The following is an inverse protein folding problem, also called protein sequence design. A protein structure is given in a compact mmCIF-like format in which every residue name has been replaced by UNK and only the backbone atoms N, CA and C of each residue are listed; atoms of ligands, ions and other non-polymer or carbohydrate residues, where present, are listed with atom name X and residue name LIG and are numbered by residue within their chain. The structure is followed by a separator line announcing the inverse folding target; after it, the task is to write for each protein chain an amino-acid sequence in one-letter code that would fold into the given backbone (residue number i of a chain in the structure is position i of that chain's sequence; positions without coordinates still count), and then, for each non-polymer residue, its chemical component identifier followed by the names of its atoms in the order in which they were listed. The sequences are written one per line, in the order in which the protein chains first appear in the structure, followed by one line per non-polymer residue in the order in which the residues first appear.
data_IF_989933388533
#
_entry.id   IF_989933388533
#
_cell.length_a   1.000
_cell.length_b   1.000
_cell.length_c   1.000
_cell.angle_alpha   90.00
_cell.angle_beta   90.00
_cell.angle_gamma   90.00
#
_symmetry.space_group_name_H-M   'P 1'
#
loop_
_entity.id
_entity.type
_entity.pdbx_description
1 polymer ?
#
# COMPACT_ATOMS: atom_id res chain seq x y z
N UNK A 1 -1.23 0.18 13.50
CA UNK A 1 -1.58 0.61 13.06
C UNK A 1 -2.13 -0.03 11.88
N UNK A 2 -3.48 -0.84 11.48
CA UNK A 2 -3.41 -1.17 10.21
C UNK A 2 -4.32 -0.09 8.88
N UNK A 3 -4.42 -0.21 7.83
CA UNK A 3 -5.47 0.66 7.17
C UNK A 3 -6.16 -0.16 6.24
N UNK A 4 -7.12 0.25 5.39
CA UNK A 4 -8.34 -0.32 4.31
C UNK A 4 -9.14 -1.24 5.57
N UNK A 5 -9.61 -1.41 6.50
CA UNK A 5 -10.65 -2.15 6.87
C UNK A 5 -11.64 -2.07 6.38
N UNK A 6 -12.26 -1.07 5.44
CA UNK A 6 -13.17 -0.27 5.05
C UNK A 6 -13.63 -0.84 3.99
N UNK A 7 -12.52 -0.85 3.46
CA UNK A 7 -12.34 -1.43 2.26
C UNK A 7 -13.01 -1.75 0.97
N UNK A 8 -14.22 -3.35 1.55
CA UNK A 8 -15.12 -3.79 1.04
C UNK A 8 -16.38 -2.65 1.07
N UNK A 9 -16.19 -1.88 1.59
CA UNK A 9 -17.97 -0.90 1.81
C UNK A 9 -17.74 0.28 0.75
N UNK A 10 -16.48 0.63 0.23
CA UNK A 10 -16.05 1.14 -0.74
C UNK A 10 -16.80 1.67 -1.81
N UNK A 11 -17.60 2.61 -2.06
CA UNK A 11 -17.57 2.79 -3.63
C UNK A 11 -16.47 3.67 -4.53
N UNK A 12 -15.38 3.34 -4.66
CA UNK A 12 -14.28 3.36 -5.09
C UNK A 12 -13.95 2.54 -5.88
N UNK A 13 -12.95 3.41 -7.35
CA UNK A 13 -12.52 2.58 -8.62
C UNK A 13 -10.94 1.86 -8.12
N UNK A 14 -10.00 2.83 -7.48
CA UNK A 14 -9.14 2.73 -6.97
C UNK A 14 -8.19 2.72 -5.43
N UNK A 15 -7.94 1.89 -4.61
CA UNK A 15 -7.09 1.98 -3.09
C UNK A 15 -5.79 1.83 -3.38
N UNK A 16 -5.00 2.66 -2.92
CA UNK A 16 -3.74 3.58 -3.00
C UNK A 16 -3.35 3.53 -1.53
N UNK A 17 -2.21 2.09 -1.05
CA UNK A 17 -1.50 2.21 0.28
C UNK A 17 -0.24 2.56 0.41
N UNK A 18 -0.14 3.58 0.78
CA UNK A 18 1.31 4.31 1.12
C UNK A 18 2.15 4.10 1.98
N UNK A 19 3.40 3.83 2.52
CA UNK A 19 3.74 3.14 3.50
C UNK A 19 3.39 2.37 4.33
N UNK A 20 2.43 1.51 3.85
CA UNK A 20 1.94 0.51 4.83
C UNK A 20 2.71 -0.12 5.38
N UNK A 21 2.46 -0.37 6.74
CA UNK A 21 3.60 -1.70 7.48
C UNK A 21 2.26 -2.88 6.86
N UNK A 22 0.84 -2.43 6.75
CA UNK A 22 -0.16 -3.80 6.17
C UNK A 22 -1.77 -3.28 6.60
N UNK A 23 -2.20 -3.94 6.01
CA UNK A 23 -3.99 -3.60 6.02
C UNK A 23 -4.39 -4.88 7.15
N UNK A 24 -3.89 -5.98 7.61
CA UNK A 24 -4.44 -6.82 8.68
C UNK A 24 -5.10 -8.13 7.54
N UNK A 25 -5.08 -7.54 6.24
CA UNK A 25 -5.82 -9.00 5.22
C UNK A 25 -4.27 -9.85 4.65
N UNK A 26 -4.27 -11.19 4.72
CA UNK A 26 -2.85 -11.54 3.89
C UNK A 26 -2.67 -11.01 1.96
N UNK A 27 -3.90 -10.62 1.75
CA UNK A 27 -3.82 -10.24 0.50
C UNK A 27 -5.18 -9.27 0.03
N UNK A 28 -4.35 -8.78 -1.14
CA UNK A 28 -5.47 -7.24 -1.91
C UNK A 28 -6.85 -8.24 -2.38
N UNK A 29 -6.68 -9.42 -2.22
CA UNK A 29 -8.11 -10.23 -2.59
C UNK A 29 -9.01 -10.15 -1.29
N UNK A 30 -8.28 -10.44 -0.54
CA UNK A 30 -8.91 -10.44 1.34
C UNK A 30 -9.30 -9.36 1.89
N UNK A 31 -9.21 -7.74 1.05
CA UNK A 31 -10.01 -6.86 1.17
C UNK A 31 -11.32 -7.14 0.85
N UNK A 32 -11.40 -7.97 0.03
CA UNK A 32 -13.32 -7.86 -0.09
C UNK A 32 -13.60 -6.69 -0.98
N UNK A 33 -13.25 -6.17 -1.91
CA UNK A 33 -13.43 -4.56 -2.74
C UNK A 33 -13.10 -5.20 -4.32
N UNK A 34 -14.17 -4.29 -5.06
CA UNK A 34 -13.93 -4.62 -6.53
C UNK A 34 -12.32 -3.54 -7.03
N UNK A 35 -12.80 -2.65 -5.96
CA UNK A 35 -11.51 -1.42 -6.64
C UNK A 35 -10.07 -2.56 -6.71
N UNK A 36 -9.97 -1.77 -8.12
CA UNK A 36 -8.07 -2.07 -8.01
C UNK A 36 -6.98 -1.52 -6.78
N UNK A 37 -6.33 -2.32 -6.19
CA UNK A 37 -5.94 -2.36 -5.11
C UNK A 37 -4.02 -1.57 -5.53
N UNK A 38 -3.69 -0.61 -5.14
CA UNK A 38 -2.23 -0.06 -5.62
C UNK A 38 -1.32 0.00 -4.08
N UNK A 39 0.05 0.02 -4.25
CA UNK A 39 0.51 0.10 -3.08
C UNK A 39 2.17 0.58 -3.62
N UNK A 40 2.52 1.53 -2.72
CA UNK A 40 4.03 1.98 -2.45
C UNK A 40 4.43 1.91 -1.55
N UNK A 41 6.22 1.86 -1.83
CA UNK A 41 7.19 2.57 -0.75
C UNK A 41 8.10 3.08 -0.88
N UNK A 42 8.28 4.14 -0.73
CA UNK A 42 9.96 4.74 -0.95
C UNK A 42 11.01 4.20 -0.20
N UNK A 43 12.16 4.44 -0.91
CA UNK A 43 13.40 3.31 -0.59
C UNK A 43 14.20 3.84 0.54
N UNK A 44 13.41 5.23 0.96
CA UNK A 44 13.76 5.74 2.19
C UNK A 44 12.87 5.42 3.46
N UNK A 45 11.49 4.84 3.15
CA UNK A 45 10.77 4.92 4.06
C UNK A 45 10.75 3.75 5.12
N UNK A 46 10.93 4.03 6.92
CA UNK A 46 11.37 3.47 7.96
C UNK A 46 10.53 2.29 7.61
N UNK A 47 9.51 2.51 7.51
CA UNK A 47 8.04 1.37 7.44
C UNK A 47 8.48 -0.28 6.89
N UNK A 48 9.86 0.09 6.28
CA UNK A 48 10.41 -1.26 5.68
C UNK A 48 10.64 -2.01 7.11
N UNK A 49 11.53 -1.19 7.94
CA UNK A 49 11.90 -1.84 9.50
C UNK A 49 10.90 -2.25 10.06
N UNK A 50 9.89 -1.63 9.75
CA UNK A 50 8.64 -2.14 11.12
C UNK A 50 8.39 -3.66 10.87
N UNK A 51 8.40 -4.66 11.53
CA UNK A 51 8.06 -6.06 12.01
C UNK A 51 7.11 -6.61 10.95
N UNK A 52 6.70 -6.80 9.51
CA UNK A 52 5.84 -7.55 8.86
C UNK A 52 5.31 -8.56 9.34
N UNK A 53 6.24 -9.30 10.09
CA UNK A 53 6.07 -10.74 10.93
C UNK A 53 4.62 -10.89 11.90
N UNK A 54 4.19 -12.29 11.40
CA UNK A 54 3.36 -12.51 12.45
C UNK A 54 3.96 -13.24 13.81
N UNK A 55 3.85 -12.59 14.53
CA UNK A 55 4.21 -13.60 16.21
C UNK A 55 2.80 -13.33 16.85
N UNK A 56 2.63 -14.97 17.46
CA UNK A 56 2.17 -15.54 18.64
C UNK A 56 2.47 -14.82 19.98
N UNK A 57 2.50 -13.64 20.67
CA UNK A 57 2.72 -13.81 21.98
C UNK A 57 1.43 -13.80 22.44
N UNK A 58 1.22 -14.74 23.40
CA UNK A 58 0.22 -14.85 24.78
C UNK A 58 -1.03 -14.74 23.98
N UNK A 59 -1.05 -15.47 23.02
CA UNK A 59 -2.56 -15.50 22.13
C UNK A 59 -3.11 -14.28 21.75
N UNK A 60 -2.56 -13.63 21.19
CA UNK A 60 -2.65 -12.18 20.58
C UNK A 60 -1.54 -12.30 19.12
N UNK A 61 -2.55 -12.09 18.38
CA UNK A 61 -1.73 -11.94 17.20
C UNK A 61 -1.30 -10.84 16.74
N UNK A 62 0.17 -10.48 16.68
CA UNK A 62 0.66 -9.02 16.06
C UNK A 62 1.24 -8.82 14.77
N UNK A 63 0.76 -8.68 14.20
CA UNK A 63 1.11 -8.61 12.60
C UNK A 63 -0.10 -7.49 11.92
N UNK A 64 0.69 -7.00 11.11
CA UNK A 64 0.02 -6.24 9.92
C UNK A 64 -0.54 -6.88 8.70
N UNK A 65 -0.37 -8.20 9.16
CA UNK A 65 -1.02 -8.82 7.47
C UNK A 65 0.42 -8.46 6.43
N UNK A 66 0.01 -9.47 5.55
CA UNK A 66 1.40 -9.13 4.24
C UNK A 66 1.72 -8.29 3.64
N UNK A 67 3.00 -7.63 3.78
CA UNK A 67 3.64 -6.13 3.47
C UNK A 67 2.35 -6.21 1.73
N UNK A 68 1.99 -4.85 1.83
CA UNK A 68 1.20 -4.49 0.35
C UNK A 68 2.14 -4.45 -0.92
N UNK A 69 3.30 -4.30 -0.85
CA UNK A 69 4.22 -3.97 -1.62
C UNK A 69 5.13 -5.33 -2.27
N UNK A 70 4.75 -6.21 -1.01
CA UNK A 70 5.19 -7.84 -1.70
C UNK A 70 4.18 -8.05 -2.64
N UNK A 71 5.04 -9.18 -3.73
CA UNK A 71 4.42 -9.87 -4.70
C UNK A 71 2.62 -10.50 -4.15
N UNK A 72 3.29 -11.17 -2.86
CA UNK A 72 2.43 -12.41 -2.23
C UNK A 72 0.81 -11.97 -2.10
N UNK A 73 1.40 -10.01 -1.87
CA UNK A 73 0.08 -9.34 -1.44
C UNK A 73 -1.36 -9.18 -2.82
N UNK A 74 -0.71 -9.39 -3.97
CA UNK A 74 -1.15 -9.32 -5.22
C UNK A 74 -1.64 -7.56 -5.87
N UNK A 75 -1.28 -6.81 -4.89
CA UNK A 75 -1.43 -5.25 -5.52
C UNK A 75 -0.68 -4.85 -6.48
N UNK A 76 -0.70 -3.95 -6.91
CA UNK A 76 -0.28 -3.52 -8.24
C UNK A 76 0.95 -2.37 -7.62
N UNK A 77 1.61 -2.83 -7.95
CA UNK A 77 3.33 -2.03 -7.49
C UNK A 77 3.55 -1.21 -8.16
N UNK A 78 3.61 0.28 -7.62
CA UNK A 78 3.86 1.42 -8.31
C UNK A 78 5.36 2.23 -7.21
N UNK A 79 6.42 2.62 -8.63
CA UNK A 79 7.16 3.59 -8.08
C UNK A 79 6.76 4.97 -6.96
N UNK A 80 7.45 4.94 -5.86
CA UNK A 80 7.28 6.04 -4.85
C UNK A 80 8.65 6.86 -5.03
N UNK A 81 9.94 6.55 -5.32
CA UNK A 81 11.04 7.08 -5.76
C UNK A 81 11.86 6.95 -4.48
N UNK A 82 13.05 8.04 -4.24
CA UNK A 82 13.69 7.56 -2.93
C UNK A 82 13.02 9.01 -1.56
N UNK A 83 12.12 9.15 -1.77
CA UNK A 83 11.51 10.10 -0.85
C UNK A 83 11.33 8.94 0.88
N UNK A 84 11.25 9.89 1.71
CA UNK A 84 10.84 8.72 3.59
C UNK A 84 9.17 8.92 3.18
N UNK A 85 9.11 8.43 4.78
CA UNK A 85 7.05 8.25 5.07
C UNK A 85 6.54 9.20 4.67
N UNK A 86 7.13 10.68 5.14
CA UNK A 86 6.42 12.13 4.77
C UNK A 86 6.73 12.67 3.59
N UNK A 87 7.21 12.08 2.86
CA UNK A 87 7.90 12.06 1.15
C UNK A 87 6.36 12.34 0.11
N UNK A 88 5.39 11.40 0.49
CA UNK A 88 4.62 11.32 -0.70
C UNK A 88 3.68 11.44 -1.38
N UNK A 89 3.17 12.81 -0.70
CA UNK A 89 2.66 13.78 -1.38
C UNK A 89 3.52 15.23 -1.78
N UNK A 90 4.72 15.08 -1.64
CA UNK A 90 5.56 16.20 -1.85
C UNK A 90 5.54 16.64 -3.46
N UNK A 91 5.29 17.88 -3.48
CA UNK A 91 5.27 18.30 -4.92
C UNK A 91 5.92 17.97 -5.87
N UNK A 92 6.25 17.67 -6.37
CA UNK A 92 7.03 17.37 -7.97
C UNK A 92 8.12 15.59 -7.54
N UNK A 93 7.58 14.68 -6.87
CA UNK A 93 7.86 13.42 -6.18
C UNK A 93 7.22 12.58 -7.17
N UNK A 94 7.93 11.48 -7.52
CA UNK A 94 7.43 10.59 -8.35
C UNK A 94 6.21 9.70 -7.78
N UNK A 95 5.97 9.58 -6.44
CA UNK A 95 5.00 9.09 -5.63
C UNK A 95 3.75 10.04 -6.09
N UNK A 96 3.63 11.46 -5.81
CA UNK A 96 2.92 11.93 -5.87
C UNK A 96 2.11 12.28 -7.86
N UNK A 97 3.14 11.97 -8.92
CA UNK A 97 2.83 11.59 -9.44
C UNK A 97 2.08 10.59 -10.45
N UNK A 98 2.53 9.33 -9.56
CA UNK A 98 1.73 8.67 -9.54
C UNK A 98 0.18 8.00 -9.20
N UNK A 99 0.49 8.77 -8.06
CA UNK A 99 -1.00 9.08 -7.49
C UNK A 99 -1.71 10.13 -8.33
N UNK A 100 -1.43 10.83 -9.01
CA UNK A 100 -2.26 11.83 -9.71
C UNK A 100 -2.59 11.08 -11.24
N UNK A 101 -1.87 10.19 -11.82
CA UNK A 101 -2.20 9.13 -12.69
C UNK A 101 -3.67 8.34 -12.25
N UNK A 102 -3.44 7.31 -10.97
CA UNK A 102 -4.21 6.83 -10.15
C UNK A 102 -5.40 7.75 -10.33
N UNK A 103 -5.28 8.56 -10.01
CA UNK A 103 -6.72 9.41 -9.66
C UNK A 103 -7.63 10.26 -11.00
N UNK A 104 -6.58 10.18 -11.62
CA UNK A 104 -6.74 10.65 -13.34
C UNK A 104 -7.35 9.43 -14.58
N UNK A 105 -7.50 8.57 -13.65
CA UNK A 105 -7.53 7.38 -14.87
C UNK A 105 -6.50 7.03 -15.69
N UNK A 106 -5.45 7.60 -15.90
CA UNK A 106 -4.01 7.17 -16.68
C UNK A 106 -3.19 6.62 -16.06
N UNK A 107 -3.54 5.17 -15.56
CA UNK A 107 -3.09 3.89 -15.40
C UNK A 107 -1.80 3.16 -15.68
N UNK A 108 -2.12 3.49 -17.41
CA UNK A 108 -1.20 3.06 -18.11
C UNK A 108 0.33 3.87 -18.53
N UNK A 109 0.01 4.90 -17.43
CA UNK A 109 1.31 5.68 -17.30
C UNK A 109 1.85 5.47 -16.21
N UNK A 110 1.17 5.01 -15.31
CA UNK A 110 2.16 4.66 -13.50
C UNK A 110 3.13 3.68 -13.85
N UNK A 111 4.31 4.41 -13.49
CA UNK A 111 5.24 3.61 -13.67
C UNK A 111 5.83 2.60 -12.28
N UNK A 112 6.26 1.27 -12.84
CA UNK A 112 6.48 0.49 -11.95
C UNK A 112 7.54 0.06 -10.93
N UNK A 113 7.95 -0.29 -9.91
CA UNK A 113 8.53 -0.56 -8.97
C UNK A 113 9.74 -2.00 -9.48
#
# INVERSE_FOLDING_TARGET
MVCARAAGDLDVDDIALLGSPGTGADSAAALHTPARVWASRGADDWVEDVPHTHADLFGTTVGFGTDPVSPSFGAHVFAAGDGGHSDYFRPGSVSLDNLARIVLGDTSEVTRA
#
